data_IF_849978138938
#
_entry.id   IF_849978138938
#
_cell.length_a   1.000
_cell.length_b   1.000
_cell.length_c   1.000
_cell.angle_alpha   90.00
_cell.angle_beta   90.00
_cell.angle_gamma   90.00
#
_symmetry.space_group_name_H-M   'P 1'
#
loop_
_entity.id
_entity.type
_entity.pdbx_description
1 polymer ?
#
# COMPACT_ATOMS: atom_id res chain seq x y z
N UNK A 1 53.58 5.20 -18.95
CA UNK A 1 52.16 5.23 -19.41
C UNK A 1 51.13 3.87 -19.34
N UNK A 2 51.60 2.72 -19.37
CA UNK A 2 50.79 1.27 -18.92
C UNK A 2 50.70 1.09 -17.96
N UNK A 3 51.32 1.21 -17.09
CA UNK A 3 51.72 0.92 -15.89
C UNK A 3 50.82 1.61 -14.90
N UNK A 4 50.49 3.02 -15.46
CA UNK A 4 49.99 4.01 -14.48
C UNK A 4 48.04 4.24 -14.49
N UNK A 5 48.26 3.38 -15.48
CA UNK A 5 46.56 2.92 -15.92
C UNK A 5 45.88 2.00 -15.41
N UNK A 6 47.02 1.01 -15.40
CA UNK A 6 46.38 -0.17 -14.54
C UNK A 6 46.55 -0.22 -12.87
N UNK A 7 46.97 0.43 -12.62
CA UNK A 7 47.15 0.78 -11.19
C UNK A 7 45.56 1.79 -10.76
N UNK A 8 45.26 2.80 -11.52
CA UNK A 8 44.19 3.40 -11.64
C UNK A 8 42.80 2.35 -11.61
N UNK A 9 42.53 1.43 -12.36
CA UNK A 9 41.80 0.69 -12.81
C UNK A 9 41.55 0.10 -11.73
N UNK A 10 42.92 -1.14 -11.01
CA UNK A 10 42.78 -1.46 -10.14
C UNK A 10 42.50 -1.20 -8.89
N UNK A 11 42.88 0.51 -8.25
CA UNK A 11 42.64 0.66 -7.13
C UNK A 11 40.68 1.05 -7.39
N UNK A 12 40.50 1.44 -8.64
CA UNK A 12 38.83 1.79 -8.94
C UNK A 12 38.26 0.91 -8.59
N UNK A 13 38.32 -0.48 -9.70
CA UNK A 13 37.53 -2.02 -8.90
C UNK A 13 37.61 -2.47 -7.65
N UNK A 14 38.82 -2.46 -6.88
CA UNK A 14 38.98 -3.03 -4.99
C UNK A 14 38.32 -1.76 -4.62
N UNK A 15 37.73 -0.53 -4.93
CA UNK A 15 36.74 0.19 -4.20
C UNK A 15 35.72 -0.37 -4.48
N UNK A 16 35.14 -0.47 -5.69
CA UNK A 16 33.72 -0.79 -5.93
C UNK A 16 33.31 -2.12 -5.31
N UNK A 17 34.82 -3.24 -5.12
CA UNK A 17 34.15 -4.25 -4.16
C UNK A 17 34.39 -4.33 -3.29
N UNK A 18 34.95 -3.40 -2.13
CA UNK A 18 34.69 -3.19 -0.38
C UNK A 18 33.64 -2.22 -0.26
N UNK A 19 32.36 -2.31 -1.19
CA UNK A 19 31.07 -1.95 -0.68
C UNK A 19 29.83 -3.07 -0.89
N UNK A 20 30.03 -3.21 0.95
CA UNK A 20 29.28 -4.48 0.45
C UNK A 20 27.93 -4.18 -0.17
N UNK A 21 27.44 -5.12 -1.07
CA UNK A 21 26.41 -4.94 -2.23
C UNK A 21 25.45 -4.32 -1.78
N UNK A 22 24.38 -3.01 -2.15
CA UNK A 22 23.23 -2.95 -2.07
C UNK A 22 22.17 -4.44 -1.51
N UNK A 23 22.21 -5.24 -2.51
CA UNK A 23 21.82 -6.66 -2.49
C UNK A 23 22.06 -7.28 -0.76
N UNK A 24 23.13 -7.08 -0.29
CA UNK A 24 23.27 -7.71 0.81
C UNK A 24 22.63 -6.93 2.01
N UNK A 25 22.48 -5.33 1.93
CA UNK A 25 21.84 -4.63 3.08
C UNK A 25 20.17 -5.19 3.39
N UNK A 26 19.71 -5.22 1.83
CA UNK A 26 18.66 -5.52 1.83
C UNK A 26 18.24 -7.20 2.12
N UNK A 27 18.82 -8.12 1.95
CA UNK A 27 18.70 -9.15 2.73
C UNK A 27 18.33 -9.52 4.15
N UNK A 28 19.27 -8.53 5.05
CA UNK A 28 19.18 -8.45 6.18
C UNK A 28 18.03 -8.08 6.81
N UNK A 29 17.24 -7.01 6.09
CA UNK A 29 15.85 -6.54 6.70
C UNK A 29 15.02 -7.32 6.68
N UNK A 30 14.76 -7.29 8.33
CA UNK A 30 13.21 -8.40 8.53
C UNK A 30 11.99 -8.09 7.67
N UNK A 31 11.58 -8.96 7.34
CA UNK A 31 9.87 -8.60 6.27
C UNK A 31 9.44 -7.59 7.16
N UNK A 32 9.02 -7.13 8.42
CA UNK A 32 8.59 -6.67 9.25
C UNK A 32 8.74 -5.00 9.07
N UNK A 33 10.02 -5.15 8.88
CA UNK A 33 10.65 -3.81 8.46
C UNK A 33 10.81 -3.11 7.50
N UNK A 34 10.34 -3.76 6.14
CA UNK A 34 10.76 -3.86 4.93
C UNK A 34 9.28 -3.24 4.38
N UNK A 35 8.78 -1.82 3.79
CA UNK A 35 7.85 -1.30 3.44
C UNK A 35 7.13 -1.96 2.42
N UNK A 36 6.35 -2.52 2.13
CA UNK A 36 5.60 -3.14 0.77
C UNK A 36 3.97 -2.28 0.67
N UNK A 37 4.01 -2.36 -0.62
CA UNK A 37 2.82 -2.42 -1.65
C UNK A 37 1.70 -3.56 -1.02
N UNK A 38 0.75 -3.43 -0.53
CA UNK A 38 -0.48 -4.63 -0.49
C UNK A 38 -1.63 -4.17 -1.15
N UNK A 39 -2.17 -5.00 -2.15
CA UNK A 39 -3.68 -5.05 -2.35
C UNK A 39 -4.82 -5.88 -1.19
N UNK A 40 -5.63 -4.75 -1.01
CA UNK A 40 -6.88 -5.04 -0.25
C UNK A 40 -7.83 -6.19 -0.68
N UNK A 41 -7.91 -7.22 -0.45
CA UNK A 41 -9.33 -8.30 -0.75
C UNK A 41 -8.33 -8.50 -2.34
N UNK A 42 -7.40 -8.62 -2.66
CA UNK A 42 -6.85 -9.27 -3.99
C UNK A 42 -7.18 -10.19 -5.29
N UNK A 43 -8.48 -10.94 -4.03
CA UNK A 43 -9.19 -12.03 -5.07
C UNK A 43 -10.13 -11.50 -5.83
N UNK A 44 -10.69 -10.31 -5.30
CA UNK A 44 -12.13 -9.21 -6.22
C UNK A 44 -11.75 -8.81 -7.68
N UNK A 45 -10.11 -8.81 -8.08
CA UNK A 45 -9.93 -8.44 -8.83
C UNK A 45 -10.75 -9.77 -9.97
N UNK A 46 -10.71 -10.88 -9.56
CA UNK A 46 -11.27 -11.96 -10.87
C UNK A 46 -12.83 -11.65 -10.87
N UNK A 47 -13.47 -10.42 -10.18
CA UNK A 47 -15.33 -10.99 -10.03
C UNK A 47 -15.61 -10.49 -11.49
N UNK A 48 -16.32 -11.29 -12.13
CA UNK A 48 -16.74 -10.53 -13.87
C UNK A 48 -18.45 -10.38 -13.64
N UNK A 49 -18.70 -10.54 -12.42
CA UNK A 49 -20.44 -10.76 -12.13
C UNK A 49 -20.96 -9.05 -12.40
N UNK A 50 -21.87 -8.97 -13.35
CA UNK A 50 -22.29 -7.22 -13.48
C UNK A 50 -23.30 -7.21 -12.32
N UNK A 51 -24.13 -8.14 -11.44
CA UNK A 51 -25.09 -7.76 -10.37
C UNK A 51 -24.26 -6.88 -9.25
N UNK A 52 -25.15 -5.95 -8.96
CA UNK A 52 -24.97 -4.94 -8.52
C UNK A 52 -23.75 -5.10 -7.36
N UNK A 53 -24.30 -5.66 -6.35
CA UNK A 53 -23.38 -6.72 -5.45
C UNK A 53 -22.41 -7.06 -5.39
N UNK A 54 -21.84 -7.68 -6.31
CA UNK A 54 -20.70 -8.32 -6.57
C UNK A 54 -19.91 -7.05 -7.23
N UNK A 55 -20.26 -5.98 -8.16
CA UNK A 55 -19.76 -4.83 -8.26
C UNK A 55 -19.20 -4.13 -7.11
N UNK A 56 -20.11 -3.85 -6.38
CA UNK A 56 -19.98 -3.36 -5.02
C UNK A 56 -18.79 -3.55 -4.23
N UNK A 57 -18.81 -4.83 -3.94
CA UNK A 57 -17.65 -5.91 -2.78
C UNK A 57 -16.43 -5.70 -3.77
N UNK A 58 -16.23 -5.45 -4.99
CA UNK A 58 -14.92 -5.31 -5.93
C UNK A 58 -14.24 -4.18 -5.63
N UNK A 59 -13.32 -4.66 -5.10
CA UNK A 59 -11.60 -3.58 -4.87
C UNK A 59 -10.92 -3.55 -5.31
N UNK A 60 -10.41 -4.28 -6.51
CA UNK A 60 -9.13 -4.70 -7.20
C UNK A 60 -9.54 -5.01 -8.72
N UNK A 61 -8.90 -4.29 -9.74
CA UNK A 61 -8.85 -4.54 -11.09
C UNK A 61 -7.64 -5.53 -11.52
N UNK A 62 -7.85 -6.23 -12.28
CA UNK A 62 -7.23 -7.64 -13.29
C UNK A 62 -6.80 -8.12 -12.21
N UNK A 63 -5.84 -9.42 -12.87
CA UNK A 63 -5.68 -10.98 -11.90
C UNK A 63 -4.18 -10.55 -10.56
N UNK A 64 -3.78 -11.43 -10.18
CA UNK A 64 -2.48 -11.38 -9.53
C UNK A 64 -1.53 -10.87 -9.80
N UNK A 65 -1.54 -11.51 -11.10
CA UNK A 65 0.07 -11.44 -11.83
C UNK A 65 -0.06 -9.92 -12.52
N UNK A 66 -1.21 -9.22 -12.64
CA UNK A 66 -1.23 -7.46 -12.74
C UNK A 66 -1.04 -6.98 -11.53
N UNK A 67 -1.65 -7.40 -10.49
CA UNK A 67 -1.50 -6.82 -9.20
C UNK A 67 0.52 -6.32 -9.00
N UNK A 68 0.84 -8.18 -9.34
CA UNK A 68 2.41 -8.06 -9.08
C UNK A 68 3.30 -6.70 -9.77
N UNK A 69 2.70 -6.81 -11.34
CA UNK A 69 3.10 -5.41 -12.55
C UNK A 69 2.71 -4.75 -11.91
N UNK A 70 2.04 -4.09 -10.84
CA UNK A 70 1.55 -2.71 -10.72
C UNK A 70 2.57 -2.49 -9.01
N UNK A 71 3.54 -3.30 -8.85
CA UNK A 71 4.21 -3.44 -7.41
C UNK A 71 3.68 -3.58 -6.23
N UNK A 72 2.97 -4.69 -6.48
CA UNK A 72 2.53 -5.17 -4.81
C UNK A 72 3.03 -5.95 -4.48
N UNK A 73 3.27 -6.19 -3.82
CA UNK A 73 4.11 -7.41 -3.05
C UNK A 73 3.89 -8.56 -1.41
N UNK A 74 2.28 -7.76 -1.22
CA UNK A 74 1.46 -8.41 -0.15
C UNK A 74 -0.05 -8.26 -1.04
N UNK A 75 -0.38 -9.16 -0.57
CA UNK A 75 -2.09 -9.47 -1.15
C UNK A 75 -2.94 -9.93 0.22
N UNK A 76 -4.32 -9.40 0.27
CA UNK A 76 -4.57 -9.90 1.48
C UNK A 76 -5.81 -10.86 0.67
N UNK A 77 -6.07 -11.82 1.15
CA UNK A 77 -7.11 -13.13 0.22
C UNK A 77 -7.71 -13.63 1.49
N UNK A 78 -8.57 -12.87 1.23
CA UNK A 78 -10.22 -13.45 2.41
C UNK A 78 -10.96 -14.56 1.67
N UNK A 79 -10.84 -15.80 2.86
CA UNK A 79 -11.64 -16.82 2.70
C UNK A 79 -13.05 -16.66 3.00
N UNK A 80 -13.72 -16.97 2.00
CA UNK A 80 -15.20 -17.21 2.45
C UNK A 80 -15.19 -18.78 2.69
N UNK A 81 -15.11 -19.40 3.67
CA UNK A 81 -15.58 -20.59 3.36
C UNK A 81 -16.47 -21.32 2.85
N UNK A 82 -16.43 -21.58 1.83
CA UNK A 82 -17.47 -22.64 1.05
C UNK A 82 -16.76 -24.03 0.89
N UNK A 83 -17.44 -24.72 1.46
CA UNK A 83 -17.03 -26.50 1.44
C UNK A 83 -16.30 -27.21 0.18
N UNK A 84 -15.32 -26.78 -0.19
CA UNK A 84 -14.95 -26.79 -1.76
C UNK A 84 -13.57 -26.96 -1.78
N UNK A 85 -12.93 -28.06 -1.50
CA UNK A 85 -11.73 -28.10 -1.65
C UNK A 85 -10.33 -27.51 -2.71
N UNK A 86 -9.44 -26.71 -2.07
CA UNK A 86 -8.41 -26.00 -2.70
C UNK A 86 -7.60 -24.86 -1.68
N UNK A 87 -6.50 -24.59 -1.44
CA UNK A 87 -5.75 -23.96 -0.21
C UNK A 87 -4.93 -23.22 -1.46
N UNK A 88 -4.93 -21.52 -1.45
CA UNK A 88 -3.52 -20.95 -1.22
C UNK A 88 -3.93 -20.05 -0.16
N UNK A 89 -2.79 -20.03 0.51
CA UNK A 89 -2.68 -18.95 1.75
C UNK A 89 -2.06 -17.41 1.63
N UNK A 90 -3.08 -16.39 1.99
CA UNK A 90 -2.31 -15.34 2.95
C UNK A 90 -3.22 -15.25 3.99
N UNK A 91 -3.24 -15.49 4.88
CA UNK A 91 -4.37 -15.29 6.08
C UNK A 91 -4.53 -14.06 7.34
N UNK A 92 -5.12 -13.35 6.28
CA UNK A 92 -5.77 -12.24 7.42
C UNK A 92 -6.50 -12.66 7.89
N UNK A 93 -6.65 -12.25 9.37
CA UNK A 93 -7.95 -13.02 10.55
C UNK A 93 -7.28 -12.00 11.82
N UNK A 94 -8.30 -11.06 12.35
CA UNK A 94 -7.93 -10.52 13.68
C UNK A 94 -7.40 -11.79 14.62
N UNK A 95 -5.87 -11.14 15.27
CA UNK A 95 -5.25 -11.95 16.14
C UNK A 95 -4.01 -12.89 15.85
N UNK A 96 -4.19 -13.30 14.19
CA UNK A 96 -3.21 -14.54 14.06
C UNK A 96 -1.67 -13.41 13.79
N UNK A 97 -1.66 -12.78 12.30
CA UNK A 97 -0.95 -12.55 11.61
C UNK A 97 -0.29 -10.94 11.83
N UNK A 98 -1.48 -10.55 11.31
CA UNK A 98 -1.60 -9.11 11.10
C UNK A 98 -2.65 -8.40 12.08
N UNK A 99 -2.63 -7.12 12.61
CA UNK A 99 -3.04 -6.13 13.39
C UNK A 99 -3.95 -5.67 12.17
N UNK A 100 -5.35 -5.45 12.17
CA UNK A 100 -6.64 -5.01 11.57
C UNK A 100 -6.76 -3.61 12.07
N UNK A 101 -6.43 -2.20 11.57
CA UNK A 101 -6.50 -1.49 11.75
C UNK A 101 -7.84 -0.94 11.14
N UNK A 102 -9.32 -0.97 11.64
CA UNK A 102 -9.90 -0.45 11.06
C UNK A 102 -10.91 0.59 12.00
N UNK A 103 -11.50 2.14 11.47
CA UNK A 103 -11.90 3.15 12.04
C UNK A 103 -13.49 3.10 11.59
N UNK A 104 -14.62 2.51 11.81
CA UNK A 104 -15.75 3.10 11.67
C UNK A 104 -16.10 4.32 11.47
N UNK A 105 -15.20 5.05 12.07
CA UNK A 105 -15.89 6.90 11.92
C UNK A 105 -15.13 7.46 10.37
N UNK A 106 -14.43 6.72 10.04
CA UNK A 106 -13.40 7.68 8.66
C UNK A 106 -14.31 6.37 7.36
N UNK A 107 -15.64 7.22 6.86
CA UNK A 107 -16.77 6.72 5.51
C UNK A 107 -16.45 7.56 4.53
N UNK A 108 -16.17 6.54 3.31
CA UNK A 108 -15.83 7.59 1.96
C UNK A 108 -17.88 8.48 2.29
N UNK A 109 -18.84 7.90 2.26
CA UNK A 109 -20.02 8.57 2.66
C UNK A 109 -20.93 8.83 3.93
N UNK A 110 -20.79 9.95 4.10
CA UNK A 110 -21.79 10.23 5.32
C UNK A 110 -22.73 10.30 5.11
N UNK A 111 -23.51 11.02 6.51
CA UNK A 111 -25.01 11.07 6.57
C UNK A 111 -25.31 12.34 5.55
N UNK A 112 -24.71 13.13 5.93
CA UNK A 112 -25.14 14.72 5.02
C UNK A 112 -25.40 14.68 3.51
N UNK A 113 -25.08 13.11 2.85
CA UNK A 113 -25.14 13.23 1.84
C UNK A 113 -23.39 13.84 0.90
N UNK A 114 -22.34 14.08 1.39
CA UNK A 114 -21.31 14.26 1.68
C UNK A 114 -20.59 12.69 1.42
N UNK A 115 -19.32 12.54 0.33
CA UNK A 115 -18.72 12.23 -0.42
C UNK A 115 -17.10 12.05 -0.34
N UNK A 116 -16.26 11.06 -0.54
CA UNK A 116 -15.28 11.25 -0.86
C UNK A 116 -14.56 11.38 -2.17
N UNK A 117 -15.58 11.78 -2.81
CA UNK A 117 -14.89 12.22 -4.17
C UNK A 117 -14.22 13.68 -3.89
N UNK A 118 -13.36 14.22 -5.31
CA UNK A 118 -13.02 15.17 -5.11
C UNK A 118 -13.77 16.28 -5.46
N UNK A 119 -13.54 17.99 -5.32
CA UNK A 119 -14.21 18.63 -4.94
C UNK A 119 -16.16 18.67 -4.81
N UNK A 120 -16.15 17.26 -4.09
CA UNK A 120 -18.10 17.48 -3.26
C UNK A 120 -17.72 18.38 -2.23
N UNK A 121 -18.82 18.41 -1.93
CA UNK A 121 -19.06 19.06 -0.44
C UNK A 121 -18.80 18.00 1.01
N UNK A 122 -17.52 18.54 1.28
CA UNK A 122 -16.98 17.92 2.98
C UNK A 122 -15.94 16.90 2.50
N UNK A 123 -15.57 16.50 1.43
CA UNK A 123 -14.13 15.29 0.47
C UNK A 123 -13.05 15.95 1.64
N UNK A 124 -12.72 17.25 1.78
CA UNK A 124 -11.29 17.32 2.36
C UNK A 124 -11.58 17.51 3.38
N UNK A 125 -12.69 17.54 4.73
CA UNK A 125 -12.75 17.04 5.84
C UNK A 125 -12.47 15.25 5.56
N UNK A 126 -13.35 14.91 5.26
CA UNK A 126 -13.09 13.40 5.23
C UNK A 126 -12.12 12.76 4.35
N UNK A 127 -11.26 13.42 3.85
CA UNK A 127 -9.94 12.64 3.65
C UNK A 127 -8.56 13.24 4.96
N UNK A 128 -8.92 14.39 5.18
CA UNK A 128 -8.24 14.80 6.14
C UNK A 128 -8.26 13.76 7.50
N UNK A 129 -9.42 13.13 7.77
CA UNK A 129 -9.79 12.33 8.68
C UNK A 129 -8.77 10.79 8.60
N UNK A 130 -9.39 10.83 6.87
CA UNK A 130 -8.24 9.54 6.58
C UNK A 130 -7.04 9.82 6.70
N UNK A 131 -6.17 10.76 6.43
CA UNK A 131 -4.83 11.18 6.78
C UNK A 131 -4.38 11.05 7.82
N UNK A 132 -5.22 11.72 8.79
CA UNK A 132 -4.52 12.07 10.43
C UNK A 132 -4.74 10.38 11.08
N UNK A 133 -5.46 9.65 10.13
CA UNK A 133 -5.97 8.22 10.84
C UNK A 133 -4.47 7.13 10.14
N UNK A 134 -3.94 7.75 8.80
CA UNK A 134 -2.97 6.63 8.06
C UNK A 134 -1.64 7.25 9.62
N UNK A 135 -1.32 8.13 9.37
CA UNK A 135 -1.03 9.35 10.18
C UNK A 135 -0.31 8.68 11.92
N UNK A 136 -1.71 8.76 12.45
CA UNK A 136 -1.39 7.85 13.68
C UNK A 136 -1.04 6.39 13.99
N UNK A 137 -1.93 5.83 12.96
CA UNK A 137 -1.40 4.54 12.75
C UNK A 137 0.20 4.19 12.44
N UNK A 138 0.50 5.19 11.34
CA UNK A 138 2.08 4.96 11.48
C UNK A 138 3.03 5.18 12.38
N UNK A 139 2.35 5.94 13.70
CA UNK A 139 3.30 6.81 14.66
C UNK A 139 3.37 5.48 15.83
N UNK A 140 2.37 4.43 15.57
CA UNK A 140 2.74 3.28 16.82
C UNK A 140 3.91 2.53 16.23
N UNK A 141 4.51 2.14 17.43
CA UNK A 141 5.51 0.93 16.68
C UNK A 141 5.25 -0.22 16.66
N UNK A 142 5.11 -1.04 15.90
CA UNK A 142 4.92 -2.25 15.27
C UNK A 142 5.76 -3.39 16.30
N UNK A 143 4.73 -4.51 16.81
CA UNK A 143 5.28 -5.43 16.85
C UNK A 143 6.41 -6.39 16.83
N UNK A 144 7.94 -6.26 17.29
CA UNK A 144 8.75 -6.95 15.86
C UNK A 144 8.47 -8.82 15.78
N UNK A 145 7.16 -9.67 16.14
CA UNK A 145 6.90 -10.61 16.14
C UNK A 145 5.54 -10.43 15.13
N UNK A 146 5.60 -9.47 14.89
CA UNK A 146 3.93 -9.72 13.65
C UNK A 146 4.37 -8.02 12.27
N UNK A 147 3.38 -8.82 11.47
CA UNK A 147 3.31 -7.79 9.62
C UNK A 147 2.29 -6.97 10.41
N UNK A 148 2.21 -5.22 10.15
CA UNK A 148 1.54 -4.71 10.49
C UNK A 148 1.16 -3.77 9.55
N UNK A 149 0.16 -3.39 8.82
CA UNK A 149 -1.11 -3.20 7.97
C UNK A 149 -1.37 -1.89 8.13
N UNK A 150 -0.93 -0.66 7.54
CA UNK A 150 -1.91 0.35 7.10
C UNK A 150 -2.75 0.29 5.87
N UNK A 151 -3.90 0.59 6.63
CA UNK A 151 -4.84 0.72 5.62
C UNK A 151 -5.54 1.90 4.86
N UNK A 152 -4.82 2.26 4.14
CA UNK A 152 -4.57 3.57 3.27
C UNK A 152 -5.59 3.07 1.52
N UNK A 153 -6.82 2.80 2.08
CA UNK A 153 -8.29 3.30 1.12
C UNK A 153 -9.43 3.15 2.38
N UNK A 154 -10.55 3.97 1.41
CA UNK A 154 -11.29 3.63 1.97
C UNK A 154 -12.20 3.17 2.44
N UNK A 155 -13.10 3.10 3.63
CA UNK A 155 -13.63 1.97 5.13
C UNK A 155 -15.20 2.43 5.04
N UNK A 156 -15.95 0.68 4.71
CA UNK A 156 -17.27 1.27 4.87
C UNK A 156 -18.18 0.14 5.27
N UNK A 157 -18.83 0.77 6.18
CA UNK A 157 -19.97 0.26 6.94
C UNK A 157 -21.52 0.16 6.08
N UNK A 158 -22.36 -1.38 6.56
CA UNK A 158 -23.29 -1.08 6.07
C UNK A 158 -23.95 0.11 5.56
N UNK A 159 -24.20 1.20 6.26
CA UNK A 159 -25.16 2.51 6.00
C UNK A 159 -23.98 2.89 4.61
N UNK A 160 -23.16 2.81 4.64
CA UNK A 160 -22.11 3.70 3.69
C UNK A 160 -21.83 2.98 2.01
N UNK A 161 -22.41 1.62 2.13
CA UNK A 161 -22.65 0.85 1.30
C UNK A 161 -23.50 1.08 0.53
N UNK A 162 -24.82 1.45 1.42
CA UNK A 162 -26.05 1.52 0.00
C UNK A 162 -26.02 3.30 0.06
N UNK A 163 -25.71 3.86 0.32
CA UNK A 163 -25.23 5.24 0.28
C UNK A 163 -24.20 5.48 -1.23
N UNK A 164 -23.38 4.53 -1.06
CA UNK A 164 -22.45 4.28 -2.42
C UNK A 164 -23.53 3.84 -3.36
N UNK A 165 -24.04 2.92 -3.36
CA UNK A 165 -25.02 2.19 -4.43
C UNK A 165 -26.03 2.89 -4.64
N UNK A 166 -26.40 3.92 -4.06
CA UNK A 166 -27.40 5.18 -4.10
C UNK A 166 -27.14 6.16 -5.01
N UNK A 167 -25.82 6.01 -4.23
CA UNK A 167 -25.09 7.95 -5.28
C UNK A 167 -24.69 6.97 -6.93
N UNK A 168 -24.96 5.44 -7.37
CA UNK A 168 -24.20 4.85 -8.66
C UNK A 168 -22.64 4.89 -8.31
N UNK A 169 -22.35 4.28 -7.24
CA UNK A 169 -20.85 4.29 -6.81
C UNK A 169 -20.85 2.57 -6.73
N UNK A 170 -19.24 2.64 -6.87
CA UNK A 170 -18.54 1.75 -6.19
C UNK A 170 -16.99 1.78 -5.67
N UNK A 171 -16.43 0.70 -4.86
CA UNK A 171 -15.22 0.95 -4.22
C UNK A 171 -14.11 1.26 -4.83
N UNK A 172 -14.05 1.16 -6.20
CA UNK A 172 -12.82 1.23 -7.34
C UNK A 172 -13.39 2.57 -7.85
N UNK A 173 -14.53 3.06 -8.26
CA UNK A 173 -15.00 4.25 -8.46
C UNK A 173 -14.58 5.25 -7.71
N UNK A 174 -14.93 5.23 -6.12
CA UNK A 174 -14.21 6.25 -5.27
C UNK A 174 -12.91 6.39 -5.39
N UNK A 175 -12.54 5.11 -5.10
CA UNK A 175 -10.75 5.30 -5.35
C UNK A 175 -10.19 6.10 -6.09
N UNK A 176 -10.65 6.00 -7.44
CA UNK A 176 -10.61 6.88 -8.37
C UNK A 176 -10.93 8.15 -8.73
N UNK A 177 -12.36 8.38 -8.22
CA UNK A 177 -12.72 9.94 -8.20
C UNK A 177 -12.04 11.05 -6.31
N UNK A 178 -11.73 9.64 -5.63
CA UNK A 178 -11.16 10.53 -4.35
C UNK A 178 -9.68 11.11 -4.64
N UNK A 179 -8.99 10.47 -5.72
CA UNK A 179 -7.76 10.71 -6.19
C UNK A 179 -6.77 10.22 -4.90
N UNK A 180 -7.36 8.81 -3.90
CA UNK A 180 -6.67 9.21 -2.71
C UNK A 180 -5.26 8.20 -3.04
N UNK A 181 -5.16 7.22 -3.62
CA UNK A 181 -3.60 6.70 -4.12
C UNK A 181 -2.62 7.65 -4.64
N UNK A 182 -3.21 8.41 -5.06
CA UNK A 182 -2.41 9.82 -5.32
C UNK A 182 -2.03 10.50 -4.15
N UNK A 183 -2.75 11.09 -3.41
CA UNK A 183 -2.69 11.88 -2.42
C UNK A 183 -1.40 11.08 -1.35
N UNK A 184 -1.87 9.88 -0.94
CA UNK A 184 -0.89 9.40 -0.13
C UNK A 184 0.30 8.66 -0.34
N UNK A 185 0.87 8.99 -2.08
CA UNK A 185 2.06 9.18 -2.16
C UNK A 185 3.00 10.12 -1.43
N UNK A 186 2.14 11.17 -1.25
CA UNK A 186 2.84 12.17 -0.64
C UNK A 186 3.01 12.44 0.91
N UNK A 187 2.18 11.79 1.63
CA UNK A 187 1.99 11.22 2.73
C UNK A 187 3.16 10.38 3.19
N UNK A 188 4.05 9.33 2.27
CA UNK A 188 4.94 7.95 2.53
C UNK A 188 5.80 8.39 2.88
N UNK A 189 6.46 9.81 3.12
CA UNK A 189 7.78 10.33 3.09
C UNK A 189 7.85 10.50 5.02
N UNK A 190 6.57 11.13 4.89
CA UNK A 190 6.75 11.49 6.75
C UNK A 190 6.17 10.28 7.97
N UNK A 191 5.84 9.39 6.92
CA UNK A 191 5.39 7.91 8.19
C UNK A 191 6.44 7.30 8.65
N UNK A 192 6.11 7.45 10.26
CA UNK A 192 7.61 6.78 10.86
C UNK A 192 7.61 5.27 10.78
N UNK A 193 6.43 4.68 10.92
CA UNK A 193 6.65 2.63 10.74
C UNK A 193 5.70 2.49 9.37
N UNK A 194 6.26 1.82 8.82
CA UNK A 194 5.35 1.27 7.77
C UNK A 194 5.89 -0.20 7.35
N UNK A 195 5.01 -1.33 7.22
CA UNK A 195 5.46 -2.37 6.68
C UNK A 195 4.31 -2.68 5.77
N UNK A 196 3.08 -3.31 6.14
CA UNK A 196 2.06 -3.33 4.65
C UNK A 196 1.50 -1.64 4.49
N UNK A 197 1.57 -1.00 3.49
CA UNK A 197 1.01 0.14 2.81
C UNK A 197 -0.53 -0.62 1.92
N UNK A 198 -1.36 -0.76 2.58
CA UNK A 198 -2.66 -1.53 1.82
C UNK A 198 -3.91 -0.60 1.36
N UNK A 199 -4.08 -0.77 -0.20
CA UNK A 199 -4.58 -0.23 -0.71
C UNK A 199 -5.76 -0.74 -1.42
N UNK A 200 -6.97 0.21 -1.90
CA UNK A 200 -8.11 -0.61 -2.96
C UNK A 200 -7.41 -0.06 -4.67
N UNK A 201 -7.52 -0.22 -5.44
CA UNK A 201 -7.20 -0.55 -7.04
C UNK A 201 -5.66 -0.50 -6.85
N UNK A 202 -4.91 -1.43 -6.71
CA UNK A 202 -3.49 -1.11 -6.84
C UNK A 202 -2.94 -1.29 -7.65
N UNK A 203 -3.36 -0.50 -8.67
CA UNK A 203 -2.64 -0.54 -10.23
C UNK A 203 -3.10 0.45 -10.79
N UNK A 204 -4.09 1.58 -9.95
CA UNK A 204 -4.12 3.08 -9.58
C UNK A 204 -3.08 3.73 -8.99
N UNK A 205 -2.19 4.34 -9.39
CA UNK A 205 -0.49 4.63 -8.80
C UNK A 205 0.13 3.94 -8.35
N UNK A 206 0.10 2.44 -8.46
CA UNK A 206 0.73 1.29 -7.99
C UNK A 206 2.10 1.78 -8.09
N UNK A 207 3.06 1.79 -9.20
CA UNK A 207 4.02 2.07 -9.29
C UNK A 207 4.27 3.20 -8.40
N UNK A 208 3.92 4.12 -8.47
CA UNK A 208 4.61 5.06 -7.88
C UNK A 208 4.38 5.37 -6.41
N UNK A 209 3.48 4.40 -5.93
CA UNK A 209 2.94 3.73 -4.49
C UNK A 209 4.63 3.27 -4.23
N UNK A 210 4.57 1.81 -4.94
CA UNK A 210 5.42 1.61 -5.26
C UNK A 210 7.26 1.90 -4.76
N UNK A 211 7.52 2.77 -5.44
CA UNK A 211 8.46 3.78 -5.60
C UNK A 211 8.66 4.28 -4.43
N UNK A 212 7.62 4.77 -3.87
CA UNK A 212 7.52 5.77 -2.57
C UNK A 212 8.11 5.15 -1.74
N UNK A 213 7.59 3.77 -1.44
CA UNK A 213 7.35 2.75 -0.28
C UNK A 213 9.34 2.30 -0.64
N UNK A 214 9.70 2.16 -1.41
CA UNK A 214 11.01 1.39 -1.30
C UNK A 214 12.00 2.52 -1.46
N UNK A 215 11.50 3.96 -1.67
CA UNK A 215 12.73 4.93 -1.29
C UNK A 215 12.54 5.18 0.23
N UNK A 216 11.34 5.03 1.04
CA UNK A 216 10.96 4.84 2.30
C UNK A 216 12.24 3.94 2.94
N UNK A 217 12.47 2.71 2.54
CA UNK A 217 13.13 1.73 3.62
C UNK A 217 14.69 1.21 2.67
N UNK A 218 15.31 2.31 2.15
CA UNK A 218 16.08 2.19 1.58
C UNK A 218 17.23 3.33 3.12
N UNK A 219 17.99 3.09 3.12
CA UNK A 219 19.42 3.80 3.66
C UNK A 219 18.90 5.38 3.25
N UNK A 220 19.47 6.63 3.81
CA UNK A 220 19.33 7.73 3.62
C UNK A 220 20.57 7.70 2.70
N UNK A 221 20.69 8.25 0.88
CA UNK A 221 21.93 7.99 0.28
C UNK A 221 23.03 8.96 1.72
N UNK A 222 24.35 8.31 1.34
CA UNK A 222 25.44 9.17 2.20
C UNK A 222 25.49 10.36 1.60
N UNK A 223 25.57 12.18 3.10
CA UNK A 223 25.80 12.71 2.51
C UNK A 223 26.84 13.02 1.37
N UNK A 224 26.46 13.95 0.64
CA UNK A 224 27.31 14.45 -0.50
C UNK A 224 28.30 15.23 0.24
N UNK A 225 29.95 14.58 -0.43
CA UNK A 225 31.40 15.10 -0.23
C UNK A 225 31.11 16.85 -0.36
N UNK A 226 31.58 17.44 0.79
CA UNK A 226 31.42 19.31 0.03
C UNK A 226 31.50 19.40 -1.20
N UNK A 227 31.75 20.46 -1.72
CA UNK A 227 32.00 20.70 -3.47
C UNK A 227 32.85 21.97 -2.77
N UNK A 228 34.12 21.38 -3.18
CA UNK A 228 35.47 22.19 -2.71
C UNK A 228 35.88 23.06 -3.85
#
# INVERSE_FOLDING_TARGET
MRLSLVIVIAAILSLVSSYPSLTQKVREIPLNEWPMLRSHNAGTGYITRTELLWQASKNQEGNLTRQLECGVRGSNLERSTFDLSGSVFVVEGEGMCSDANWDRTIQCYGEDGQNCHDGSEGSEEIKKQLFDYIKTTASRKPRPDRLFTIQAHWQYDYTAILRMLGAGSDILKDTKLSGVNTDVIGLIPDLKYINFFQTNDACVDGERLFWALRRKGLPPPPPRPPIN
#
